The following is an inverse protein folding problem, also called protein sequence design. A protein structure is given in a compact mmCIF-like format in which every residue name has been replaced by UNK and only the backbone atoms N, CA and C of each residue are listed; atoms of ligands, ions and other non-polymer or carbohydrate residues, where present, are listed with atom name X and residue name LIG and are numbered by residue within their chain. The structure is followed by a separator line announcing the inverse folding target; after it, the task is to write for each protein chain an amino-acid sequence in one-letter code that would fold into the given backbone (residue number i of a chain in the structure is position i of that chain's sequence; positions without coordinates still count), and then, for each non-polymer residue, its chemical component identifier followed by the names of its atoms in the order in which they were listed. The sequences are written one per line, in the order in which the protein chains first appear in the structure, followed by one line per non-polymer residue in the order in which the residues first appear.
data_IF_993525170653
#
_entry.id   IF_993525170653
#
_cell.length_a   1.000
_cell.length_b   1.000
_cell.length_c   1.000
_cell.angle_alpha   90.00
_cell.angle_beta   90.00
_cell.angle_gamma   90.00
#
_symmetry.space_group_name_H-M   'P 1'
#
loop_
_entity.id
_entity.type
_entity.pdbx_description
1 polymer ?
#
# COMPACT_ATOMS: atom_id res chain seq x y z
N UNK A 1 64.71 77.28 -86.12
CA UNK A 1 65.85 76.46 -85.85
C UNK A 1 65.73 75.56 -85.13
N UNK A 2 66.79 74.05 -84.98
CA UNK A 2 65.90 72.80 -84.07
C UNK A 2 66.48 72.76 -82.76
N UNK A 3 65.59 72.75 -81.70
CA UNK A 3 66.35 71.85 -80.42
C UNK A 3 65.85 70.84 -80.19
N UNK A 4 65.45 69.34 -80.94
CA UNK A 4 64.40 68.27 -80.07
C UNK A 4 65.68 68.38 -79.09
N UNK A 5 64.70 68.46 -78.01
CA UNK A 5 65.19 67.82 -76.71
C UNK A 5 65.23 66.82 -76.28
N UNK A 6 66.26 65.48 -76.82
CA UNK A 6 66.54 63.99 -76.51
C UNK A 6 66.28 63.37 -75.07
N UNK A 7 65.06 62.63 -75.62
CA UNK A 7 64.53 62.03 -74.29
C UNK A 7 65.83 60.93 -74.10
N UNK A 8 66.26 60.97 -72.60
CA UNK A 8 67.58 60.79 -72.33
C UNK A 8 67.19 58.60 -72.31
N UNK A 9 68.08 58.23 -72.97
CA UNK A 9 67.16 56.86 -72.82
C UNK A 9 67.30 56.21 -71.48
N UNK A 10 66.75 56.15 -70.75
CA UNK A 10 66.87 55.31 -69.17
C UNK A 10 67.07 53.93 -69.46
N UNK A 11 66.95 53.04 -70.33
CA UNK A 11 67.11 52.04 -70.38
C UNK A 11 68.99 51.38 -69.70
N UNK A 12 69.29 50.47 -68.66
CA UNK A 12 70.76 50.40 -69.00
C UNK A 12 71.32 49.59 -70.29
N UNK A 13 72.45 50.07 -70.17
CA UNK A 13 73.12 49.13 -71.50
C UNK A 13 73.47 47.76 -70.86
N UNK A 14 73.23 46.45 -71.12
CA UNK A 14 73.05 45.06 -71.46
C UNK A 14 74.17 45.25 -69.57
N UNK A 15 73.20 44.97 -69.04
CA UNK A 15 73.61 44.34 -67.73
C UNK A 15 74.43 42.59 -67.86
N UNK A 16 75.29 42.67 -66.81
CA UNK A 16 75.47 41.15 -67.34
C UNK A 16 74.65 40.14 -66.60
N UNK A 17 74.41 38.84 -67.04
CA UNK A 17 73.39 37.97 -67.01
C UNK A 17 73.64 37.65 -65.09
N UNK A 18 74.72 37.94 -64.71
CA UNK A 18 75.03 37.42 -63.15
C UNK A 18 74.53 39.07 -62.62
N UNK A 19 74.75 39.73 -62.61
CA UNK A 19 74.51 41.25 -62.31
C UNK A 19 72.55 41.44 -62.29
N UNK A 20 72.06 41.10 -63.54
CA UNK A 20 70.69 40.85 -63.43
C UNK A 20 69.82 40.18 -62.64
N UNK A 21 70.86 38.88 -62.36
CA UNK A 21 70.28 37.71 -61.43
C UNK A 21 70.34 38.55 -60.17
N UNK A 22 70.99 38.96 -59.73
CA UNK A 22 71.12 39.63 -58.42
C UNK A 22 70.57 40.76 -57.85
N UNK A 23 69.98 41.96 -59.13
CA UNK A 23 68.74 42.68 -58.95
C UNK A 23 67.90 41.91 -59.29
N UNK A 24 67.24 40.74 -59.47
CA UNK A 24 66.09 40.08 -59.42
C UNK A 24 65.99 39.63 -58.17
N UNK A 25 66.67 38.78 -57.23
CA UNK A 25 66.83 38.28 -56.33
C UNK A 25 66.89 39.11 -55.17
N UNK A 26 67.54 40.51 -55.07
CA UNK A 26 67.06 41.39 -54.36
C UNK A 26 65.89 42.41 -54.28
N UNK A 27 65.32 41.99 -55.91
CA UNK A 27 63.89 43.06 -55.99
C UNK A 27 62.98 41.63 -55.14
N UNK A 28 63.28 40.51 -55.17
CA UNK A 28 62.38 39.42 -54.74
C UNK A 28 62.55 39.34 -53.27
N UNK A 29 63.85 39.84 -52.73
CA UNK A 29 63.41 39.75 -51.21
C UNK A 29 63.34 40.76 -50.69
N UNK A 30 63.30 42.15 -51.39
CA UNK A 30 62.48 42.79 -50.87
C UNK A 30 60.82 43.13 -50.93
N UNK A 31 60.28 42.61 -51.53
CA UNK A 31 59.02 42.35 -52.14
C UNK A 31 58.90 41.42 -50.74
N UNK A 32 58.93 40.42 -50.60
CA UNK A 32 59.14 39.58 -49.68
C UNK A 32 58.72 40.38 -47.92
N UNK A 33 60.34 41.00 -47.99
CA UNK A 33 60.16 41.58 -46.50
C UNK A 33 58.61 42.68 -46.60
N UNK A 34 58.76 43.43 -47.37
CA UNK A 34 57.59 44.24 -47.54
C UNK A 34 55.97 43.90 -47.97
N UNK A 35 55.79 42.42 -47.90
CA UNK A 35 54.89 42.03 -47.56
C UNK A 35 54.64 41.50 -46.38
N UNK A 36 55.80 40.54 -46.22
CA UNK A 36 55.40 40.50 -44.62
C UNK A 36 55.60 41.35 -43.72
N UNK A 37 56.35 42.77 -43.65
CA UNK A 37 55.66 44.10 -42.86
C UNK A 37 54.39 44.28 -43.29
N UNK A 38 53.79 44.25 -44.14
CA UNK A 38 52.28 44.87 -44.20
C UNK A 38 51.38 44.03 -43.70
N UNK A 39 51.16 42.33 -44.07
CA UNK A 39 51.03 41.32 -43.35
C UNK A 39 51.14 41.40 -41.86
N UNK A 40 51.80 42.07 -41.08
CA UNK A 40 52.67 42.29 -39.61
C UNK A 40 51.43 43.61 -39.24
N UNK A 41 51.65 44.16 -39.96
CA UNK A 41 50.82 45.71 -40.11
C UNK A 41 49.19 45.33 -40.48
N UNK A 42 49.00 44.33 -41.07
CA UNK A 42 47.11 44.29 -40.74
C UNK A 42 46.60 43.36 -40.20
N UNK A 43 47.17 42.91 -39.12
CA UNK A 43 46.88 41.66 -37.91
C UNK A 43 45.94 42.67 -36.98
N UNK A 44 44.89 42.09 -36.30
CA UNK A 44 43.53 42.24 -35.80
C UNK A 44 44.22 42.24 -34.45
N UNK A 45 43.79 42.95 -33.41
CA UNK A 45 44.06 43.15 -31.65
C UNK A 45 42.30 42.49 -31.08
N UNK A 46 42.96 41.47 -30.76
CA UNK A 46 41.72 40.86 -29.82
C UNK A 46 42.00 40.31 -28.46
N UNK A 47 41.21 40.72 -27.66
CA UNK A 47 41.15 40.56 -26.03
C UNK A 47 40.81 39.06 -25.86
N UNK A 48 41.49 38.65 -25.36
CA UNK A 48 41.10 37.05 -25.26
C UNK A 48 41.32 37.10 -23.41
N UNK A 49 39.72 36.26 -23.13
CA UNK A 49 39.77 36.09 -21.79
C UNK A 49 39.90 34.48 -21.90
N UNK A 50 40.99 33.74 -21.63
CA UNK A 50 41.27 31.94 -21.16
C UNK A 50 40.74 31.73 -19.73
N UNK A 51 39.80 31.04 -18.92
CA UNK A 51 39.76 30.70 -17.97
C UNK A 51 39.27 31.80 -16.89
N UNK A 52 39.29 32.93 -17.35
CA UNK A 52 39.39 34.24 -16.46
C UNK A 52 40.99 34.77 -16.69
N UNK A 53 41.66 34.23 -17.16
CA UNK A 53 42.84 35.42 -17.47
C UNK A 53 42.65 36.16 -18.91
N UNK A 54 43.16 37.42 -18.46
CA UNK A 54 42.91 38.03 -20.14
C UNK A 54 44.22 38.79 -20.69
N UNK A 55 44.30 38.26 -22.25
CA UNK A 55 45.74 38.56 -22.56
C UNK A 55 45.11 39.25 -24.04
N UNK A 56 46.18 40.07 -24.82
CA UNK A 56 45.74 40.39 -25.68
C UNK A 56 46.93 40.14 -27.21
N UNK A 57 45.91 39.33 -27.80
CA UNK A 57 46.48 38.40 -28.92
C UNK A 57 46.46 39.33 -30.66
N UNK A 58 47.49 39.30 -31.02
CA UNK A 58 47.45 40.00 -32.37
C UNK A 58 47.61 38.69 -33.44
N UNK A 59 46.77 38.44 -34.24
CA UNK A 59 46.13 37.31 -34.80
C UNK A 59 45.82 37.76 -36.36
N UNK A 60 46.15 36.79 -37.50
CA UNK A 60 44.91 37.40 -39.05
C UNK A 60 43.64 36.04 -38.99
N UNK A 61 43.57 35.75 -37.74
CA UNK A 61 42.53 35.23 -38.00
C UNK A 61 41.24 35.60 -38.73
N UNK A 62 40.31 34.63 -39.37
CA UNK A 62 39.10 35.24 -39.93
C UNK A 62 37.87 35.30 -38.99
N UNK A 63 37.73 34.20 -38.28
CA UNK A 63 36.67 33.43 -37.19
C UNK A 63 37.58 33.85 -35.66
N UNK A 64 36.52 33.66 -34.42
CA UNK A 64 36.78 33.15 -33.86
C UNK A 64 37.58 31.57 -33.40
N UNK A 65 37.31 30.18 -34.28
CA UNK A 65 37.99 29.61 -34.20
C UNK A 65 39.29 29.03 -34.68
N UNK A 66 39.18 30.32 -35.62
CA UNK A 66 40.98 30.56 -36.50
C UNK A 66 42.01 30.73 -35.11
N UNK A 67 41.66 31.85 -34.35
CA UNK A 67 42.28 32.17 -33.19
C UNK A 67 42.97 31.25 -32.06
N UNK A 68 42.09 29.94 -32.20
CA UNK A 68 42.22 29.00 -30.82
C UNK A 68 43.14 27.97 -31.88
N UNK A 69 42.98 27.61 -32.86
CA UNK A 69 43.70 27.30 -34.14
C UNK A 69 45.02 27.39 -34.18
N UNK A 70 45.13 29.09 -34.31
CA UNK A 70 46.29 29.91 -34.24
C UNK A 70 47.41 29.61 -32.85
N UNK A 71 46.46 29.13 -32.04
CA UNK A 71 46.76 28.91 -30.26
C UNK A 71 47.28 27.81 -30.16
N UNK A 72 47.29 26.57 -31.02
CA UNK A 72 47.51 25.70 -30.85
C UNK A 72 46.33 24.79 -29.09
N UNK A 73 44.74 25.11 -29.64
CA UNK A 73 44.13 24.78 -28.56
C UNK A 73 42.80 24.31 -29.43
N UNK A 74 42.40 23.00 -28.84
CA UNK A 74 41.30 22.38 -28.88
C UNK A 74 40.28 22.78 -28.47
N UNK A 75 39.18 23.22 -29.12
CA UNK A 75 37.66 24.05 -28.36
C UNK A 75 36.78 22.38 -28.28
N UNK A 76 36.37 22.24 -27.62
CA UNK A 76 34.93 20.96 -27.11
C UNK A 76 33.59 22.10 -27.17
N UNK A 77 32.59 20.92 -27.63
CA UNK A 77 30.97 21.53 -28.03
C UNK A 77 30.40 21.94 -26.27
N UNK A 78 31.40 21.28 -25.69
CA UNK A 78 30.95 21.22 -23.97
C UNK A 78 31.56 22.77 -23.14
N UNK A 79 32.57 23.27 -24.16
CA UNK A 79 33.60 24.30 -23.17
C UNK A 79 32.40 25.73 -23.18
N UNK A 80 32.86 26.91 -22.96
CA UNK A 80 32.01 28.21 -22.30
C UNK A 80 32.91 29.02 -24.08
N UNK A 81 32.46 29.29 -24.96
CA UNK A 81 32.78 30.42 -26.08
C UNK A 81 31.79 31.37 -26.49
N UNK A 82 32.29 32.75 -26.14
CA UNK A 82 31.68 33.73 -26.98
C UNK A 82 32.58 34.91 -27.47
N UNK A 83 32.16 35.41 -28.32
CA UNK A 83 31.38 35.24 -29.25
C UNK A 83 31.52 33.65 -30.28
N UNK A 84 30.63 33.12 -30.68
CA UNK A 84 30.45 31.78 -31.30
C UNK A 84 31.84 31.54 -32.37
N UNK A 85 32.44 30.20 -32.55
CA UNK A 85 33.46 29.80 -33.45
C UNK A 85 33.54 30.60 -34.56
N UNK A 86 31.83 30.53 -35.53
CA UNK A 86 31.85 31.23 -36.75
C UNK A 86 31.97 32.67 -36.86
N UNK A 87 31.82 33.31 -35.94
CA UNK A 87 32.11 34.90 -35.57
C UNK A 87 33.61 35.40 -36.26
N UNK A 88 32.97 36.59 -37.35
CA UNK A 88 34.46 37.01 -37.80
C UNK A 88 34.71 37.89 -37.09
N UNK A 89 36.52 38.08 -37.00
CA UNK A 89 36.96 38.71 -36.18
C UNK A 89 36.94 40.26 -36.76
N UNK A 90 37.03 41.38 -35.79
CA UNK A 90 37.08 42.56 -35.72
C UNK A 90 38.13 42.74 -34.41
N UNK A 91 38.96 44.00 -35.13
CA UNK A 91 39.97 45.40 -34.20
C UNK A 91 39.30 45.32 -32.60
N UNK A 92 39.57 45.33 -31.86
CA UNK A 92 39.38 45.65 -29.58
C UNK A 92 37.95 44.47 -29.53
N UNK A 93 37.77 43.19 -30.29
CA UNK A 93 36.92 42.59 -30.18
C UNK A 93 37.28 41.95 -29.00
N UNK A 94 36.17 41.40 -27.82
CA UNK A 94 36.60 40.52 -26.49
C UNK A 94 35.85 39.57 -27.24
N UNK A 95 37.19 37.93 -26.82
CA UNK A 95 36.77 36.69 -27.00
C UNK A 95 36.48 36.43 -25.60
N UNK A 96 35.93 35.57 -25.21
CA UNK A 96 35.74 35.06 -23.60
C UNK A 96 35.96 33.15 -23.52
N UNK A 97 37.04 32.21 -22.82
CA UNK A 97 36.71 30.90 -23.47
C UNK A 97 36.91 30.61 -22.20
N UNK A 98 36.06 29.51 -21.76
CA UNK A 98 36.77 28.57 -20.39
C UNK A 98 36.24 27.26 -20.58
N UNK A 99 36.97 26.69 -20.24
CA UNK A 99 36.99 25.16 -20.89
C UNK A 99 35.87 24.68 -19.85
N UNK A 100 35.12 22.97 -20.21
CA UNK A 100 34.34 22.73 -19.45
C UNK A 100 35.09 21.85 -18.48
N UNK A 101 34.60 21.66 -17.13
CA UNK A 101 35.07 21.27 -16.12
C UNK A 101 34.28 19.32 -16.47
N UNK A 102 35.04 18.53 -15.91
CA UNK A 102 34.41 17.25 -15.32
C UNK A 102 33.80 16.80 -14.41
N UNK A 103 32.03 17.07 -14.56
CA UNK A 103 32.03 16.57 -12.80
C UNK A 103 30.98 15.27 -12.72
N UNK A 104 31.24 14.57 -11.75
CA UNK A 104 30.80 13.31 -11.41
C UNK A 104 29.82 13.10 -11.26
N UNK A 105 28.45 13.02 -11.42
CA UNK A 105 26.59 13.39 -10.77
C UNK A 105 25.78 12.40 -10.82
N UNK A 106 25.82 11.68 -9.71
CA UNK A 106 24.51 10.55 -9.20
C UNK A 106 23.05 11.76 -8.54
N UNK A 107 22.47 10.56 -9.82
CA UNK A 107 20.93 11.03 -9.66
C UNK A 107 19.98 9.92 -9.18
N UNK A 108 20.05 9.97 -7.93
CA UNK A 108 18.92 8.63 -7.30
C UNK A 108 20.11 7.35 -6.77
N UNK A 109 21.02 7.45 -7.05
CA UNK A 109 21.86 6.27 -7.36
C UNK A 109 22.99 6.00 -8.92
N UNK A 110 22.31 6.65 -10.00
CA UNK A 110 22.83 6.67 -11.14
C UNK A 110 23.83 7.54 -10.90
N UNK A 111 24.98 7.20 -11.33
CA UNK A 111 25.88 8.20 -11.38
C UNK A 111 26.70 8.41 -12.89
N UNK A 112 26.89 9.22 -13.41
CA UNK A 112 27.07 10.01 -14.98
C UNK A 112 28.54 10.98 -14.70
N UNK A 113 29.52 10.54 -15.59
CA UNK A 113 30.39 11.30 -15.98
C UNK A 113 29.86 12.72 -17.07
N UNK A 114 29.48 13.72 -16.41
CA UNK A 114 29.20 15.15 -17.56
C UNK A 114 30.44 16.21 -17.65
N UNK A 115 30.30 16.72 -18.95
CA UNK A 115 31.67 17.69 -19.05
C UNK A 115 30.52 18.78 -19.06
N UNK A 116 30.68 20.06 -17.71
CA UNK A 116 30.04 21.48 -17.53
C UNK A 116 30.89 22.08 -17.93
N UNK A 117 30.40 23.59 -18.18
CA UNK A 117 30.82 25.00 -18.62
C UNK A 117 29.83 26.04 -17.45
N UNK A 118 28.96 25.39 -16.64
CA UNK A 118 28.39 26.07 -15.58
C UNK A 118 29.45 26.27 -14.78
N UNK A 119 28.89 27.06 -13.62
CA UNK A 119 29.84 27.85 -13.04
C UNK A 119 29.37 27.61 -11.33
N UNK A 120 28.44 27.33 -10.89
CA UNK A 120 27.73 26.77 -10.08
C UNK A 120 26.91 25.68 -10.08
N UNK A 121 26.48 24.74 -9.12
CA UNK A 121 25.86 23.73 -8.97
C UNK A 121 24.68 23.95 -9.37
N UNK A 122 23.83 25.04 -8.79
CA UNK A 122 22.41 25.89 -9.40
C UNK A 122 22.69 26.51 -10.70
N UNK A 123 23.58 26.55 -11.22
CA UNK A 123 23.69 26.48 -12.89
C UNK A 123 23.65 25.39 -13.79
N UNK A 124 24.80 24.18 -13.18
CA UNK A 124 24.34 23.00 -13.97
C UNK A 124 23.02 22.38 -13.75
N UNK A 125 22.46 22.13 -12.85
CA UNK A 125 21.19 21.85 -12.22
C UNK A 125 19.98 22.25 -13.32
N UNK A 126 20.24 23.58 -13.30
CA UNK A 126 19.34 24.30 -14.60
C UNK A 126 19.91 23.51 -15.86
N UNK A 127 21.17 23.29 -16.57
CA UNK A 127 21.55 22.67 -17.87
C UNK A 127 20.91 21.90 -17.83
N UNK A 128 21.18 20.77 -17.24
CA UNK A 128 20.35 19.73 -16.77
C UNK A 128 18.76 19.64 -16.52
N UNK A 129 18.02 20.57 -16.76
CA UNK A 129 16.76 20.68 -16.45
C UNK A 129 16.63 19.96 -15.46
N UNK A 130 16.78 20.17 -14.23
CA UNK A 130 16.24 19.29 -12.63
C UNK A 130 16.26 20.65 -11.47
N UNK A 131 14.89 21.15 -11.49
CA UNK A 131 14.43 21.79 -10.46
C UNK A 131 14.77 21.41 -9.12
N UNK A 132 15.28 21.90 -8.28
CA UNK A 132 15.42 21.31 -6.87
C UNK A 132 14.06 22.05 -6.13
N UNK A 133 13.49 21.17 -5.06
CA UNK A 133 12.81 21.45 -3.98
C UNK A 133 13.46 21.41 -2.55
N UNK A 134 12.70 21.97 -1.75
CA UNK A 134 13.32 21.90 0.16
C UNK A 134 13.29 20.76 0.17
N UNK A 135 13.16 19.52 0.07
CA UNK A 135 12.63 18.26 0.23
C UNK A 135 13.63 17.43 -0.62
N UNK A 136 14.02 17.43 -1.50
CA UNK A 136 15.31 16.99 -1.93
C UNK A 136 16.20 17.01 -0.94
N UNK A 137 17.36 16.23 -1.41
CA UNK A 137 18.82 16.13 -1.15
C UNK A 137 19.51 16.17 -1.82
N UNK A 138 20.23 17.56 -1.92
CA UNK A 138 21.67 17.83 -2.78
C UNK A 138 22.51 17.89 -1.65
N UNK A 139 23.90 17.30 -2.58
CA UNK A 139 25.16 17.19 -1.54
C UNK A 139 26.51 18.68 -1.42
N UNK A 140 25.19 19.38 -2.13
CA UNK A 140 26.57 20.66 -2.27
C UNK A 140 25.29 22.05 -2.30
N UNK A 141 26.13 22.72 -2.19
CA UNK A 141 24.66 24.32 -2.29
C UNK A 141 24.28 25.14 -3.62
N UNK A 142 23.21 25.51 -3.96
CA UNK A 142 23.00 25.85 -5.15
C UNK A 142 24.35 26.94 -5.75
N UNK A 143 25.15 28.01 -4.85
CA UNK A 143 25.51 28.29 -5.54
C UNK A 143 27.16 28.57 -4.57
N UNK A 144 27.48 27.00 -4.46
CA UNK A 144 28.93 26.39 -4.54
C UNK A 144 29.52 26.32 -6.00
N UNK A 145 30.61 26.51 -5.98
CA UNK A 145 31.61 26.92 -7.57
C UNK A 145 31.43 25.28 -7.78
N UNK A 146 31.71 25.04 -9.16
CA UNK A 146 31.52 23.64 -10.07
C UNK A 146 33.18 23.81 -9.92
N UNK A 147 33.96 22.77 -9.73
CA UNK A 147 35.85 22.42 -9.46
C UNK A 147 35.64 21.48 -10.60
N UNK A 148 36.92 20.63 -10.97
CA UNK A 148 37.24 19.16 -11.62
C UNK A 148 37.06 18.37 -10.62
N UNK A 149 36.73 17.02 -11.54
CA UNK A 149 36.70 15.59 -11.08
C UNK A 149 35.45 16.15 -9.91
N UNK A 150 34.56 17.02 -9.39
CA UNK A 150 33.84 17.59 -8.77
C UNK A 150 32.66 15.93 -8.40
N UNK A 151 32.38 15.53 -7.69
CA UNK A 151 31.23 14.77 -7.11
C UNK A 151 29.75 15.06 -7.06
N UNK A 152 28.87 15.23 -8.04
CA UNK A 152 27.72 16.03 -7.14
C UNK A 152 26.67 15.06 -6.83
N UNK A 153 25.64 14.55 -5.92
CA UNK A 153 24.67 13.67 -5.82
C UNK A 153 23.62 14.47 -5.96
N UNK A 154 21.83 14.00 -6.39
CA UNK A 154 21.07 14.96 -5.81
C UNK A 154 19.92 13.33 -5.91
N UNK A 155 19.40 13.38 -4.56
CA UNK A 155 18.37 12.70 -4.23
C UNK A 155 17.20 13.10 -3.78
N UNK A 156 16.24 12.94 -5.26
CA UNK A 156 14.96 13.68 -5.33
C UNK A 156 13.92 12.98 -4.17
N UNK A 157 13.11 14.08 -3.78
CA UNK A 157 12.05 13.54 -2.81
C UNK A 157 10.62 13.07 -4.34
N UNK A 158 9.61 12.22 -3.55
CA UNK A 158 8.78 11.95 -4.07
C UNK A 158 7.62 11.88 -3.24
N UNK A 159 6.61 11.82 -4.05
CA UNK A 159 5.22 11.39 -3.08
C UNK A 159 4.91 10.37 -2.33
N UNK A 160 4.39 10.08 -1.30
CA UNK A 160 3.91 8.64 -0.28
C UNK A 160 2.45 9.33 0.34
N UNK A 161 1.36 7.75 0.13
CA UNK A 161 0.56 8.12 1.60
C UNK A 161 0.94 7.64 2.21
N UNK A 162 0.83 8.30 3.47
CA UNK A 162 0.71 8.21 5.09
C UNK A 162 -0.82 7.24 5.36
N UNK A 163 -1.20 6.66 5.88
CA UNK A 163 -2.43 6.35 6.39
C UNK A 163 -2.03 6.16 7.86
N UNK A 164 -2.54 6.91 8.75
CA UNK A 164 -2.22 6.95 10.11
C UNK A 164 -3.87 6.54 10.71
N UNK A 165 -4.15 5.08 10.85
CA UNK A 165 -5.58 4.82 11.07
C UNK A 165 -6.43 4.70 10.62
N UNK A 166 -7.08 6.05 10.69
CA UNK A 166 -8.22 6.64 9.75
C UNK A 166 -7.87 7.56 8.67
N UNK A 167 -6.73 8.25 9.13
CA UNK A 167 -6.61 9.50 8.57
C UNK A 167 -5.32 9.52 7.35
N UNK A 168 -5.73 10.89 6.66
CA UNK A 168 -4.55 10.04 5.09
C UNK A 168 -3.77 11.40 5.00
N UNK A 169 -2.61 11.31 4.44
CA UNK A 169 -1.78 12.85 4.48
C UNK A 169 -1.07 12.07 3.19
N UNK A 170 -0.48 13.00 2.13
CA UNK A 170 0.58 12.67 1.42
C UNK A 170 1.56 13.54 1.82
N UNK A 171 2.88 12.88 1.69
CA UNK A 171 4.23 12.79 2.63
C UNK A 171 5.43 12.97 1.14
N UNK A 172 5.98 13.52 1.51
CA UNK A 172 7.28 13.82 0.31
C UNK A 172 8.70 13.70 1.50
N UNK A 173 9.28 12.55 0.82
CA UNK A 173 11.14 12.55 1.37
C UNK A 173 11.50 11.82 0.03
N UNK A 174 12.96 11.36 0.45
CA UNK A 174 13.73 10.73 -0.68
C UNK A 174 14.16 9.26 0.09
N UNK A 175 14.06 8.22 -0.66
CA UNK A 175 14.59 6.95 -0.45
C UNK A 175 14.96 6.49 0.71
N UNK A 176 14.07 6.02 1.45
CA UNK A 176 14.59 5.88 2.98
C UNK A 176 13.61 4.72 3.55
N UNK A 177 13.95 4.19 4.48
CA UNK A 177 13.44 2.64 4.96
C UNK A 177 11.89 3.15 5.89
N UNK A 178 11.24 2.43 6.87
CA UNK A 178 9.57 2.95 6.86
C UNK A 178 9.93 3.07 8.42
N UNK A 179 11.00 2.22 9.14
CA UNK A 179 11.72 2.67 10.54
C UNK A 179 12.13 4.41 10.29
N UNK A 180 12.89 4.46 9.46
CA UNK A 180 13.88 6.06 9.15
C UNK A 180 12.44 7.13 9.03
N UNK A 181 11.35 6.44 7.75
CA UNK A 181 10.39 7.30 7.97
C UNK A 181 9.28 7.69 8.72
N UNK A 182 8.95 6.89 9.67
CA UNK A 182 8.08 6.80 11.29
C UNK A 182 8.79 7.93 12.12
N UNK A 183 10.44 7.76 12.14
CA UNK A 183 11.10 8.72 13.20
C UNK A 183 11.33 10.09 12.58
N UNK A 184 11.49 10.08 11.41
CA UNK A 184 11.83 11.42 10.58
C UNK A 184 10.68 12.16 10.97
N UNK A 185 8.97 11.96 10.93
CA UNK A 185 8.21 12.48 10.99
C UNK A 185 7.51 12.19 12.83
N UNK A 186 8.64 11.59 13.70
CA UNK A 186 8.08 11.74 15.07
C UNK A 186 6.89 10.50 15.82
N UNK A 187 6.93 10.25 14.71
CA UNK A 187 5.71 9.04 14.96
C UNK A 187 6.25 8.00 16.00
N UNK A 188 5.11 7.92 16.67
CA UNK A 188 5.32 6.50 17.97
C UNK A 188 4.83 5.46 17.79
N UNK A 189 4.72 4.10 17.59
CA UNK A 189 3.84 3.08 17.73
C UNK A 189 4.16 2.60 19.28
N UNK A 190 2.50 2.45 19.54
CA UNK A 190 2.36 1.61 20.76
C UNK A 190 2.73 0.45 20.72
N UNK A 191 3.15 -0.86 22.20
CA UNK A 191 3.48 -1.97 21.88
C UNK A 191 2.76 -3.07 21.04
N UNK A 192 1.74 -2.90 20.42
CA UNK A 192 0.82 -3.91 19.93
C UNK A 192 0.76 -3.29 18.64
N UNK A 193 1.20 -2.19 17.84
CA UNK A 193 0.88 -1.11 16.74
C UNK A 193 1.31 -2.11 15.74
N UNK A 194 0.89 -1.77 14.06
CA UNK A 194 1.39 -2.48 12.96
C UNK A 194 1.68 -1.60 11.99
N UNK A 195 2.73 -1.65 11.70
CA UNK A 195 3.21 -1.17 9.72
C UNK A 195 3.03 -1.76 9.07
N UNK A 196 2.47 -1.25 7.59
CA UNK A 196 2.78 -1.99 6.70
C UNK A 196 2.95 -0.55 5.42
N UNK A 197 3.86 -1.31 4.71
CA UNK A 197 5.08 -2.57 4.86
C UNK A 197 6.39 -2.19 6.37
N UNK A 198 6.49 -3.77 6.12
CA UNK A 198 7.60 -3.60 7.33
C UNK A 198 8.93 -2.86 8.09
N UNK A 199 8.62 -2.11 8.96
CA UNK A 199 9.78 -1.62 9.08
C UNK A 199 11.03 -1.16 8.16
N UNK A 200 11.94 -2.82 7.73
CA UNK A 200 12.82 -2.81 7.20
C UNK A 200 12.61 -2.31 5.53
N UNK A 201 11.44 -1.90 5.16
CA UNK A 201 11.33 -1.66 3.90
C UNK A 201 11.63 -0.72 3.36
N UNK A 202 12.41 -0.75 2.08
CA UNK A 202 12.84 0.61 1.75
C UNK A 202 11.37 1.11 0.81
N UNK A 203 11.74 2.43 0.69
CA UNK A 203 10.19 3.45 0.00
C UNK A 203 10.61 4.01 -0.74
N UNK A 204 9.38 3.67 -2.12
CA UNK A 204 9.72 4.20 -3.22
C UNK A 204 8.83 4.72 -3.73
N UNK A 205 8.62 5.77 -5.01
CA UNK A 205 7.65 6.26 -5.33
C UNK A 205 6.53 5.81 -5.47
N UNK A 206 5.51 6.70 -4.94
CA UNK A 206 3.70 6.16 -4.67
C UNK A 206 3.41 5.26 -3.54
N UNK A 207 4.59 4.51 -3.27
CA UNK A 207 4.66 3.88 -1.92
C UNK A 207 3.42 4.46 -0.96
N UNK A 208 2.60 3.31 0.07
CA UNK A 208 1.64 3.59 1.05
C UNK A 208 1.85 3.59 2.40
N UNK A 209 2.26 3.97 3.38
CA UNK A 209 2.63 3.67 4.89
C UNK A 209 1.21 3.25 5.31
N UNK A 210 1.25 2.42 6.15
CA UNK A 210 -0.35 2.40 7.03
C UNK A 210 0.15 1.74 8.22
N UNK A 211 -0.50 2.80 9.34
CA UNK A 211 -0.51 2.49 10.47
C UNK A 211 -1.83 2.13 11.13
N UNK A 212 -1.85 0.79 11.77
CA UNK A 212 -2.73 0.08 12.17
C UNK A 212 -2.50 0.03 14.04
N UNK A 213 -3.21 0.73 14.38
CA UNK A 213 -3.28 0.93 16.02
C UNK A 213 -4.49 0.16 16.62
N UNK A 214 -3.44 -0.64 17.76
CA UNK A 214 -4.30 -1.88 18.17
C UNK A 214 -4.25 -1.98 19.68
N UNK A 215 -5.35 -1.00 20.29
CA UNK A 215 -6.39 -1.59 21.67
C UNK A 215 -6.63 -2.97 22.27
N UNK A 216 -6.34 -2.98 23.38
CA UNK A 216 -7.10 -4.21 23.84
C UNK A 216 -7.46 -3.48 24.93
N UNK A 217 -8.73 -3.69 25.07
CA UNK A 217 -9.39 -3.39 26.14
C UNK A 217 -10.14 -4.56 26.74
N UNK A 218 -10.44 -4.32 28.30
CA UNK A 218 -11.32 -5.72 29.15
C UNK A 218 -12.87 -5.00 29.34
N UNK A 219 -13.51 -5.28 28.04
CA UNK A 219 -15.28 -4.97 28.52
C UNK A 219 -16.27 -6.00 29.41
N UNK A 220 -16.71 -5.26 30.14
CA UNK A 220 -17.48 -6.16 31.57
C UNK A 220 -19.33 -6.00 31.25
N UNK A 221 -19.77 -7.22 30.85
CA UNK A 221 -21.10 -7.21 30.84
C UNK A 221 -21.75 -8.19 31.84
N UNK A 222 -22.99 -7.02 32.59
CA UNK A 222 -23.76 -7.69 33.55
C UNK A 222 -24.66 -8.77 32.16
N UNK A 223 -25.39 -9.97 32.60
CA UNK A 223 -26.21 -10.50 31.91
C UNK A 223 -27.22 -11.42 32.57
N UNK A 224 -28.46 -10.97 32.36
CA UNK A 224 -29.57 -11.80 33.76
C UNK A 224 -29.28 -13.70 33.63
N UNK A 225 -29.64 -14.43 34.33
CA UNK A 225 -28.99 -15.50 34.58
C UNK A 225 -30.34 -15.98 34.77
N UNK A 226 -31.40 -16.87 34.10
CA UNK A 226 -32.98 -17.68 34.16
C UNK A 226 -32.77 -18.87 35.17
N UNK A 227 -34.59 -18.70 35.69
CA UNK A 227 -34.50 -19.74 36.89
C UNK A 227 -35.14 -20.72 35.83
N UNK A 228 -34.88 -21.71 36.57
CA UNK A 228 -35.53 -23.50 36.63
C UNK A 228 -36.65 -23.13 37.35
N UNK A 229 -37.98 -23.98 36.02
CA UNK A 229 -39.42 -24.41 37.51
C UNK A 229 -39.14 -25.84 37.75
N UNK A 230 -39.46 -25.68 39.13
CA UNK A 230 -39.24 -27.13 39.62
C UNK A 230 -40.83 -27.48 39.80
N UNK A 231 -41.05 -29.01 39.41
CA UNK A 231 -42.62 -29.34 39.66
C UNK A 231 -42.24 -30.11 40.63
N UNK A 232 -43.10 -30.33 41.52
CA UNK A 232 -43.20 -31.06 43.01
C UNK A 232 -44.41 -31.78 43.48
N UNK A 233 -44.40 -33.27 43.43
CA UNK A 233 -45.86 -33.68 43.83
C UNK A 233 -46.09 -33.47 45.45
N UNK A 234 -47.75 -32.99 45.38
CA UNK A 234 -48.21 -33.20 46.47
C UNK A 234 -49.35 -33.59 46.58
N UNK A 235 -49.71 -34.47 47.46
CA UNK A 235 -51.13 -35.83 47.98
C UNK A 235 -51.68 -35.16 48.86
N UNK A 236 -51.41 -33.77 48.95
CA UNK A 236 -52.90 -32.72 49.95
C UNK A 236 -53.29 -32.19 48.61
N UNK A 237 -53.28 -31.77 47.80
CA UNK A 237 -53.52 -30.74 46.26
C UNK A 237 -54.08 -31.73 45.50
N UNK A 238 -55.41 -31.58 45.00
CA UNK A 238 -56.09 -32.45 44.39
C UNK A 238 -55.48 -32.80 42.47
N UNK A 239 -55.67 -34.12 42.23
CA UNK A 239 -55.18 -34.43 41.13
C UNK A 239 -55.44 -33.47 40.11
N UNK A 240 -54.84 -32.86 39.28
CA UNK A 240 -54.82 -31.87 38.30
C UNK A 240 -54.71 -30.16 39.02
N UNK A 241 -54.10 -30.34 39.96
CA UNK A 241 -54.40 -28.58 40.70
C UNK A 241 -52.86 -28.57 40.40
N UNK A 242 -52.81 -27.16 40.30
CA UNK A 242 -51.32 -26.37 40.60
C UNK A 242 -51.18 -25.41 41.84
N UNK A 243 -50.17 -25.22 42.29
CA UNK A 243 -49.94 -24.29 43.36
C UNK A 243 -48.21 -23.32 43.62
N UNK A 244 -47.55 -22.66 42.79
CA UNK A 244 -46.48 -21.87 43.45
C UNK A 244 -46.81 -21.93 45.14
N UNK A 245 -45.22 -22.70 45.35
CA UNK A 245 -44.92 -22.77 46.60
C UNK A 245 -43.64 -21.47 47.03
N UNK A 246 -42.86 -21.55 46.12
CA UNK A 246 -41.80 -20.66 45.98
C UNK A 246 -41.84 -19.96 44.21
N UNK A 247 -41.63 -18.66 44.41
CA UNK A 247 -41.61 -17.51 43.36
C UNK A 247 -40.06 -17.80 43.07
N UNK A 248 -39.87 -17.44 41.45
CA UNK A 248 -38.67 -17.74 41.35
C UNK A 248 -38.09 -15.91 41.19
N UNK A 249 -36.61 -15.99 40.95
CA UNK A 249 -35.84 -14.91 40.86
C UNK A 249 -34.50 -15.22 39.82
N UNK A 250 -34.57 -14.62 39.08
CA UNK A 250 -33.84 -14.17 38.21
C UNK A 250 -31.98 -14.24 38.40
N UNK A 251 -31.03 -14.46 38.35
CA UNK A 251 -29.87 -14.71 38.25
C UNK A 251 -28.98 -13.39 38.03
N UNK A 252 -27.61 -13.26 37.84
CA UNK A 252 -26.93 -12.21 37.67
C UNK A 252 -25.47 -12.98 37.18
N UNK A 253 -24.94 -12.96 35.62
CA UNK A 253 -23.51 -13.40 35.69
C UNK A 253 -22.80 -12.21 35.23
N UNK A 254 -21.78 -12.09 35.61
CA UNK A 254 -20.58 -10.42 35.37
C UNK A 254 -19.76 -11.52 33.89
N UNK A 255 -19.64 -11.09 32.52
CA UNK A 255 -18.80 -11.60 31.54
C UNK A 255 -17.78 -10.88 31.27
N UNK A 256 -16.25 -11.21 31.08
CA UNK A 256 -15.43 -10.26 31.23
C UNK A 256 -14.72 -11.05 29.89
N UNK A 257 -14.74 -10.00 29.01
CA UNK A 257 -14.27 -9.85 27.82
C UNK A 257 -13.06 -9.05 27.47
N UNK A 258 -11.78 -9.77 26.56
CA UNK A 258 -10.87 -9.00 25.89
C UNK A 258 -11.55 -8.05 24.56
N UNK A 259 -11.14 -7.00 24.37
CA UNK A 259 -11.72 -6.80 22.47
C UNK A 259 -10.35 -6.59 22.62
N UNK A 260 -10.27 -6.62 21.46
CA UNK A 260 -9.01 -6.05 20.24
C UNK A 260 -9.66 -5.40 19.13
N UNK A 261 -9.45 -4.02 19.33
CA UNK A 261 -9.83 -2.65 18.26
C UNK A 261 -8.58 -2.67 17.61
N UNK A 262 -8.83 -2.66 16.01
CA UNK A 262 -7.82 -1.46 15.24
C UNK A 262 -8.46 -0.55 14.43
N UNK A 263 -7.55 0.64 14.92
CA UNK A 263 -8.00 2.21 14.36
C UNK A 263 -9.57 2.24 15.16
N UNK A 264 -9.78 1.88 16.29
CA UNK A 264 -10.95 1.96 16.91
C UNK A 264 -11.93 0.90 17.19
N UNK A 265 -11.95 0.27 15.54
CA UNK A 265 -12.79 -0.72 15.44
C UNK A 265 -12.66 -2.17 16.13
N UNK A 266 -13.74 -2.49 16.90
CA UNK A 266 -13.60 -3.85 17.21
C UNK A 266 -12.93 -4.87 16.47
N UNK A 267 -12.47 -6.19 16.24
CA UNK A 267 -12.25 -6.92 15.34
C UNK A 267 -12.37 -8.64 15.56
N UNK A 268 -12.01 -8.42 16.95
CA UNK A 268 -12.19 -9.92 18.24
C UNK A 268 -12.64 -9.28 19.28
N UNK A 269 -13.70 -10.13 20.17
CA UNK A 269 -14.47 -10.32 21.51
C UNK A 269 -14.21 -11.41 21.94
N UNK A 270 -13.10 -11.65 23.21
CA UNK A 270 -12.90 -13.42 23.76
C UNK A 270 -13.48 -13.29 24.90
N UNK A 271 -14.12 -13.80 25.15
CA UNK A 271 -14.03 -14.34 26.59
C UNK A 271 -13.51 -14.62 27.80
N UNK A 272 -13.09 -14.05 28.52
CA UNK A 272 -12.06 -14.42 29.59
C UNK A 272 -12.52 -15.46 30.94
N UNK A 273 -13.52 -14.78 31.07
CA UNK A 273 -14.00 -14.96 32.82
C UNK A 273 -15.69 -14.68 32.45
N UNK A 274 -16.42 -16.04 33.00
CA UNK A 274 -17.87 -15.79 33.30
C UNK A 274 -17.95 -16.19 35.19
N UNK A 275 -18.31 -15.18 35.45
CA UNK A 275 -19.04 -15.25 37.13
C UNK A 275 -20.18 -15.22 37.56
N UNK A 276 -20.61 -15.83 37.88
CA UNK A 276 -22.28 -15.82 38.60
C UNK A 276 -22.08 -14.74 39.60
N UNK A 277 -23.06 -13.69 40.09
CA UNK A 277 -22.90 -12.21 41.27
C UNK A 277 -23.73 -12.76 41.84
N UNK A 278 -25.00 -13.12 41.40
CA UNK A 278 -25.93 -13.49 42.08
C UNK A 278 -26.31 -14.95 41.89
N UNK A 279 -26.81 -15.74 42.27
CA UNK A 279 -27.46 -17.66 41.42
C UNK A 279 -29.12 -17.70 41.06
N UNK A 280 -29.74 -18.02 40.32
CA UNK A 280 -30.97 -18.12 40.37
C UNK A 280 -31.59 -18.66 41.23
N UNK A 281 -33.08 -18.46 41.60
CA UNK A 281 -33.55 -19.23 42.88
C UNK A 281 -35.15 -19.95 41.69
N UNK A 282 -34.99 -21.13 41.76
CA UNK A 282 -35.39 -21.71 40.98
C UNK A 282 -37.36 -21.75 41.44
N UNK A 283 -38.61 -21.66 40.36
CA UNK A 283 -40.05 -21.06 40.70
C UNK A 283 -39.91 -22.50 41.54
N UNK A 284 -40.36 -22.71 42.60
CA UNK A 284 -41.51 -23.96 43.02
C UNK A 284 -42.72 -24.18 42.65
N UNK A 285 -43.47 -25.05 41.92
CA UNK A 285 -44.89 -26.01 41.77
C UNK A 285 -45.59 -26.89 42.23
N UNK A 286 -45.92 -26.58 42.57
CA UNK A 286 -46.67 -28.07 43.44
C UNK A 286 -47.59 -28.40 42.71
N UNK A 287 -47.63 -29.53 42.28
CA UNK A 287 -48.76 -30.33 41.47
C UNK A 287 -49.28 -31.09 42.54
N UNK A 288 -50.60 -31.41 42.38
CA UNK A 288 -51.52 -32.13 43.23
C UNK A 288 -51.66 -33.59 42.81
N UNK A 289 -51.31 -34.54 43.17
CA UNK A 289 -51.61 -35.90 43.10
C UNK A 289 -52.79 -36.67 43.99
N UNK A 290 -53.80 -36.50 44.84
CA UNK A 290 -54.29 -36.80 45.51
C UNK A 290 -55.65 -37.18 44.62
N UNK A 291 -55.26 -38.23 44.22
CA UNK A 291 -56.77 -38.85 43.34
C UNK A 291 -58.04 -38.73 44.45
N UNK A 292 -58.96 -38.59 43.37
CA UNK A 292 -60.25 -38.71 44.13
C UNK A 292 -60.82 -40.13 44.77
N UNK A 293 -61.19 -40.59 46.00
CA UNK A 293 -61.55 -41.92 46.13
C UNK A 293 -62.73 -42.40 46.11
N UNK A 294 -62.88 -43.09 44.73
CA UNK A 294 -63.45 -43.79 44.36
C UNK A 294 -64.67 -44.60 45.01
N UNK A 295 -65.86 -43.93 45.41
CA UNK A 295 -66.42 -45.16 46.46
C UNK A 295 -66.69 -46.53 45.00
N UNK A 296 -66.70 -47.62 45.60
CA UNK A 296 -66.52 -48.93 44.62
C UNK A 296 -68.14 -49.33 44.99
N UNK A 297 -68.67 -49.45 43.24
CA UNK A 297 -70.30 -49.83 43.28
C UNK A 297 -70.03 -50.94 42.06
N UNK A 298 -69.96 -51.92 42.45
CA UNK A 298 -70.10 -53.39 41.54
C UNK A 298 -71.10 -53.38 40.81
N UNK A 299 -71.02 -53.60 39.40
CA UNK A 299 -71.79 -54.35 38.47
C UNK A 299 -71.31 -55.30 37.35
N UNK A 300 -72.07 -56.26 37.16
CA UNK A 300 -71.03 -57.67 36.51
C UNK A 300 -71.52 -57.32 35.10
N UNK A 301 -70.51 -57.61 34.31
CA UNK A 301 -70.25 -58.81 33.06
C UNK A 301 -71.76 -58.08 31.78
N UNK A 302 -71.46 -58.63 30.66
CA UNK A 302 -71.72 -59.03 30.03
C UNK A 302 -70.38 -59.05 28.91
N UNK A 303 -70.82 -60.25 27.68
CA UNK A 303 -69.41 -60.41 26.84
C UNK A 303 -70.13 -60.24 25.54
N UNK A 304 -69.54 -60.29 24.25
CA UNK A 304 -68.22 -61.08 23.59
C UNK A 304 -67.93 -60.27 22.39
N UNK A 305 -66.76 -60.89 22.02
CA UNK A 305 -66.35 -61.15 20.73
C UNK A 305 -66.56 -59.75 19.61
N UNK A 306 -65.75 -59.85 18.50
CA UNK A 306 -64.84 -60.92 17.74
C UNK A 306 -63.36 -60.56 16.99
N UNK A 307 -62.35 -60.93 17.18
CA UNK A 307 -60.63 -60.82 16.68
C UNK A 307 -60.54 -60.58 15.97
N UNK A 308 -58.99 -60.11 15.26
CA UNK A 308 -58.15 -59.95 14.26
C UNK A 308 -56.93 -58.94 14.49
N UNK A 309 -55.70 -59.06 14.66
CA UNK A 309 -54.54 -60.37 13.93
C UNK A 309 -53.41 -60.02 14.42
N UNK A 310 -52.28 -60.24 14.52
CA UNK A 310 -50.69 -60.76 14.79
C UNK A 310 -49.93 -59.01 14.53
N UNK A 311 -49.22 -58.88 15.51
CA UNK A 311 -47.36 -59.28 15.19
C UNK A 311 -46.44 -58.91 16.64
N UNK A 312 -45.93 -60.07 16.25
CA UNK A 312 -44.66 -59.87 17.46
C UNK A 312 -43.90 -58.81 17.19
N UNK A 313 -42.38 -58.24 18.44
CA UNK A 313 -41.70 -58.98 19.34
C UNK A 313 -40.98 -57.86 19.77
N UNK A 314 -40.78 -58.24 21.18
CA UNK A 314 -40.13 -59.12 21.77
C UNK A 314 -38.77 -58.74 21.76
N UNK A 315 -37.46 -58.70 22.72
CA UNK A 315 -37.44 -58.83 24.10
C UNK A 315 -36.09 -58.64 24.26
N UNK A 316 -36.30 -57.98 25.89
CA UNK A 316 -34.56 -57.84 26.52
C UNK A 316 -33.71 -57.33 26.41
N UNK A 317 -32.53 -57.20 27.00
CA UNK A 317 -32.46 -56.74 28.86
C UNK A 317 -31.23 -56.95 28.89
N UNK A 318 -30.86 -55.49 29.66
CA UNK A 318 -29.73 -55.60 30.72
C UNK A 318 -28.00 -55.95 30.74
N UNK A 319 -27.20 -54.55 31.08
CA UNK A 319 -25.99 -54.81 31.75
C UNK A 319 -24.61 -53.70 31.47
N UNK A 320 -24.35 -52.89 32.31
CA UNK A 320 -22.75 -52.99 32.94
C UNK A 320 -21.82 -52.18 32.18
N UNK A 321 -21.55 -50.69 32.01
CA UNK A 321 -20.50 -49.58 32.54
C UNK A 321 -19.39 -50.27 32.83
N UNK A 322 -18.07 -49.67 32.83
CA UNK A 322 -17.46 -48.14 32.97
C UNK A 322 -16.45 -48.30 31.46
N UNK A 323 -16.06 -46.79 30.94
CA UNK A 323 -15.21 -46.17 30.27
C UNK A 323 -14.79 -46.54 29.13
N UNK A 324 -13.64 -45.38 28.96
CA UNK A 324 -13.50 -43.91 28.47
C UNK A 324 -13.27 -43.78 26.92
N UNK A 325 -13.13 -42.48 26.93
CA UNK A 325 -11.99 -41.24 27.34
C UNK A 325 -12.39 -40.23 26.29
N UNK A 326 -11.39 -38.89 26.58
CA UNK A 326 -11.87 -37.65 25.70
C UNK A 326 -12.77 -36.42 25.58
N UNK A 327 -12.44 -35.56 25.99
CA UNK A 327 -12.99 -34.16 26.03
C UNK A 327 -13.26 -33.20 24.83
N UNK A 328 -14.08 -32.92 24.33
CA UNK A 328 -14.15 -31.71 23.14
C UNK A 328 -15.28 -31.08 23.67
N UNK A 329 -15.02 -29.41 24.08
CA UNK A 329 -16.34 -28.89 24.28
C UNK A 329 -17.61 -28.88 23.37
N UNK A 330 -18.29 -29.92 22.82
CA UNK A 330 -19.27 -29.37 22.32
C UNK A 330 -20.19 -27.86 22.22
N UNK A 331 -20.67 -27.48 21.31
CA UNK A 331 -21.61 -26.02 21.76
C UNK A 331 -22.50 -26.82 22.47
N UNK A 332 -23.15 -25.79 23.35
CA UNK A 332 -24.47 -26.26 23.70
C UNK A 332 -25.44 -26.01 23.14
N UNK A 333 -26.83 -26.57 22.38
CA UNK A 333 -27.82 -25.84 21.72
C UNK A 333 -28.83 -27.24 21.57
N UNK A 334 -29.52 -26.82 20.20
CA UNK A 334 -30.52 -27.63 19.86
C UNK A 334 -29.42 -28.62 18.63
N UNK A 335 -29.09 -29.38 18.29
CA UNK A 335 -28.37 -30.09 17.22
C UNK A 335 -29.40 -30.80 16.21
N UNK A 336 -29.14 -30.51 14.82
CA UNK A 336 -29.83 -31.18 13.81
C UNK A 336 -29.20 -31.33 12.86
N UNK A 337 -29.15 -32.68 12.17
CA UNK A 337 -28.38 -32.74 10.73
C UNK A 337 -29.59 -32.29 9.53
N UNK A 338 -28.84 -31.51 8.93
CA UNK A 338 -29.21 -31.03 7.63
C UNK A 338 -28.49 -31.30 6.57
N UNK A 339 -28.92 -30.82 5.46
CA UNK A 339 -28.40 -30.60 4.04
C UNK A 339 -27.77 -29.44 3.89
N UNK A 340 -26.76 -29.12 3.64
CA UNK A 340 -26.18 -27.45 3.16
C UNK A 340 -25.45 -27.45 1.82
N UNK A 341 -26.05 -26.44 1.09
CA UNK A 341 -25.45 -26.40 -0.01
C UNK A 341 -24.78 -24.53 0.68
N UNK A 342 -24.21 -24.15 -0.33
CA UNK A 342 -23.46 -23.15 -0.48
C UNK A 342 -23.87 -21.67 -1.30
N UNK A 343 -24.28 -20.52 -1.21
CA UNK A 343 -24.45 -19.26 -2.04
C UNK A 343 -23.65 -18.09 -1.82
N UNK A 344 -23.45 -17.40 -2.58
CA UNK A 344 -22.58 -16.42 -3.12
C UNK A 344 -23.58 -14.81 -3.24
N UNK A 345 -22.95 -13.78 -2.43
CA UNK A 345 -23.76 -12.72 -2.99
C UNK A 345 -23.83 -12.04 -4.07
N UNK A 346 -23.21 -12.06 -4.93
CA UNK A 346 -22.40 -11.71 -6.31
C UNK A 346 -22.86 -12.97 -7.38
N UNK A 347 -24.34 -12.57 -7.75
CA UNK A 347 -24.52 -13.22 -8.63
C UNK A 347 -25.79 -12.06 -9.35
N UNK A 348 -25.94 -12.46 -11.22
CA UNK A 348 -26.78 -11.21 -11.52
C UNK A 348 -28.27 -10.92 -11.26
N UNK A 349 -28.26 -9.61 -11.08
CA UNK A 349 -29.81 -9.35 -10.29
C UNK A 349 -30.11 -9.67 -9.15
N UNK A 350 -28.52 -10.47 -7.89
CA UNK A 350 -28.66 -10.02 -6.93
C UNK A 350 -28.18 -8.79 -5.45
N UNK A 351 -29.51 -8.70 -4.99
CA UNK A 351 -29.09 -7.56 -4.28
C UNK A 351 -27.96 -7.52 -3.68
N UNK A 352 -27.90 -8.81 -2.89
CA UNK A 352 -26.17 -8.69 -1.55
C UNK A 352 -26.77 -8.57 -0.72
N UNK A 353 -28.49 -8.34 -0.46
CA UNK A 353 -29.18 -8.32 1.18
C UNK A 353 -30.41 -9.40 1.44
N UNK A 354 -29.55 -9.70 2.37
CA UNK A 354 -30.64 -10.65 3.49
C UNK A 354 -31.83 -10.59 4.11
N UNK A 355 -33.00 -11.54 3.83
CA UNK A 355 -33.69 -11.51 4.89
C UNK A 355 -34.02 -10.51 6.24
N UNK A 356 -33.13 -10.75 6.52
CA UNK A 356 -32.87 -9.68 7.61
C UNK A 356 -32.00 -8.15 7.67
N UNK A 357 -32.19 -7.95 6.30
CA UNK A 357 -31.36 -6.51 5.94
C UNK A 357 -29.99 -6.93 5.98
N UNK A 358 -28.80 -8.07 5.95
CA UNK A 358 -27.64 -7.68 6.14
C UNK A 358 -27.12 -7.46 4.72
N UNK A 359 -26.40 -7.09 4.86
CA UNK A 359 -25.68 -6.23 3.13
C UNK A 359 -24.12 -7.20 3.66
N UNK A 360 -24.23 -8.26 2.41
CA UNK A 360 -23.17 -9.40 2.45
C UNK A 360 -22.24 -9.00 1.64
N UNK A 361 -22.22 -7.67 0.80
CA UNK A 361 -21.52 -7.19 -0.42
C UNK A 361 -20.82 -5.82 0.51
N UNK A 362 -21.09 -5.40 1.54
CA UNK A 362 -20.19 -4.44 2.16
C UNK A 362 -19.52 -5.72 3.04
N UNK A 363 -20.23 -6.43 3.63
CA UNK A 363 -19.01 -7.91 4.99
C UNK A 363 -19.23 -8.85 4.38
N UNK A 364 -17.92 -9.05 3.20
CA UNK A 364 -17.80 -10.45 2.34
C UNK A 364 -17.56 -11.27 3.81
N UNK A 365 -16.60 -11.31 5.23
CA UNK A 365 -16.71 -11.71 5.94
C UNK A 365 -17.34 -12.58 6.90
N UNK A 366 -19.07 -11.51 7.04
CA UNK A 366 -19.91 -12.39 7.43
C UNK A 366 -20.42 -13.25 7.18
N UNK A 367 -20.13 -14.33 8.64
CA UNK A 367 -21.09 -15.67 8.56
C UNK A 367 -22.21 -15.96 8.47
N UNK A 368 -23.18 -15.82 7.64
CA UNK A 368 -24.41 -15.85 7.28
C UNK A 368 -24.95 -17.32 6.30
N UNK A 369 -26.38 -17.51 7.27
CA UNK A 369 -26.88 -18.58 6.71
C UNK A 369 -28.81 -18.35 6.16
N UNK A 370 -28.54 -18.66 4.88
CA UNK A 370 -30.12 -19.04 5.11
C UNK A 370 -30.91 -20.24 5.31
N UNK A 371 -32.23 -20.60 5.61
CA UNK A 371 -33.05 -21.00 6.72
C UNK A 371 -34.09 -21.43 6.36
N UNK A 372 -35.12 -22.28 7.31
CA UNK A 372 -36.63 -22.10 7.07
C UNK A 372 -36.83 -21.73 8.31
N UNK A 373 -37.72 -20.73 8.16
CA UNK A 373 -37.68 -19.80 9.91
C UNK A 373 -38.55 -20.99 11.22
N UNK A 374 -39.26 -22.02 10.50
CA UNK A 374 -39.65 -23.02 11.00
C UNK A 374 -39.13 -23.98 11.66
N UNK A 375 -37.94 -23.85 11.67
CA UNK A 375 -37.29 -25.16 11.71
C UNK A 375 -35.82 -24.22 12.44
N UNK A 376 -35.52 -22.91 12.20
CA UNK A 376 -34.28 -21.97 12.70
C UNK A 376 -34.91 -21.10 12.98
N UNK A 377 -35.25 -20.13 14.09
CA UNK A 377 -36.03 -18.51 13.96
C UNK A 377 -34.77 -17.45 13.07
N UNK A 378 -35.31 -16.72 12.34
CA UNK A 378 -34.43 -15.61 11.70
C UNK A 378 -33.48 -14.50 12.96
N UNK A 379 -32.12 -14.82 13.19
CA UNK A 379 -31.63 -14.60 13.94
C UNK A 379 -31.10 -14.94 15.05
N UNK A 380 -31.36 -16.16 15.02
CA UNK A 380 -30.58 -17.17 15.90
C UNK A 380 -28.89 -17.19 15.49
N UNK A 381 -28.23 -17.55 16.39
CA UNK A 381 -26.71 -17.81 16.07
C UNK A 381 -26.90 -19.55 16.14
N UNK A 382 -25.96 -20.07 15.34
CA UNK A 382 -25.84 -21.25 15.14
C UNK A 382 -24.36 -21.61 14.79
N UNK A 383 -24.12 -22.77 15.19
CA UNK A 383 -22.66 -23.38 14.99
C UNK A 383 -23.25 -24.62 13.84
N UNK A 384 -22.46 -24.45 12.26
CA UNK A 384 -22.49 -25.73 12.01
C UNK A 384 -20.83 -26.02 11.65
N UNK A 385 -21.49 -27.44 11.38
CA UNK A 385 -20.29 -28.29 11.17
C UNK A 385 -19.04 -27.98 9.68
N UNK A 386 -17.51 -27.92 10.04
CA UNK A 386 -16.68 -27.31 8.65
C UNK A 386 -17.48 -25.63 8.27
N UNK A 387 -18.21 -24.98 8.98
CA UNK A 387 -18.10 -23.69 8.16
C UNK A 387 -18.23 -22.93 9.32
N UNK A 388 -18.53 -23.11 10.68
CA UNK A 388 -17.84 -22.46 11.69
C UNK A 388 -19.32 -21.82 12.52
N UNK A 389 -19.30 -20.88 13.81
CA UNK A 389 -20.51 -19.72 13.77
C UNK A 389 -20.77 -18.99 12.78
N UNK A 390 -22.33 -18.94 12.39
CA UNK A 390 -23.11 -18.27 12.37
C UNK A 390 -24.33 -17.37 12.56
N UNK A 391 -24.64 -16.85 11.58
CA UNK A 391 -26.26 -15.85 12.17
C UNK A 391 -27.33 -16.54 11.11
N UNK A 392 -28.20 -17.17 11.36
CA UNK A 392 -29.38 -17.58 10.76
C UNK A 392 -30.42 -16.47 10.37
N UNK A 393 -29.50 -15.52 9.00
CA UNK A 393 -30.16 -14.06 8.61
C UNK A 393 -30.71 -14.34 7.42
N UNK A 394 -30.91 -14.96 6.30
CA UNK A 394 -32.02 -15.04 5.22
C UNK A 394 -32.61 -16.45 5.24
N UNK A 395 -33.14 -16.01 3.85
CA UNK A 395 -34.56 -16.71 3.51
C UNK A 395 -34.48 -17.31 2.20
N UNK A 396 -33.93 -18.42 1.57
CA UNK A 396 -34.52 -18.93 0.31
C UNK A 396 -35.39 -19.64 -0.20
N UNK A 397 -36.25 -19.56 -1.18
CA UNK A 397 -37.45 -19.77 -1.31
C UNK A 397 -37.65 -21.93 -1.44
N UNK A 398 -36.13 -22.30 -2.05
CA UNK A 398 -35.78 -23.62 -1.94
C UNK A 398 -35.17 -24.46 -0.80
N UNK A 399 -34.91 -23.58 0.46
CA UNK A 399 -34.65 -23.95 1.68
C UNK A 399 -36.22 -23.93 2.51
N UNK A 400 -36.55 -25.23 2.94
CA UNK A 400 -37.10 -25.87 3.72
C UNK A 400 -37.09 -26.82 4.53
N UNK A 401 -37.54 -27.07 5.61
CA UNK A 401 -37.06 -28.41 6.74
C UNK A 401 -36.19 -28.47 6.90
N UNK A 402 -35.05 -29.46 6.80
CA UNK A 402 -33.79 -29.63 7.23
C UNK A 402 -32.53 -29.34 6.13
N UNK A 403 -33.22 -28.02 5.35
CA UNK A 403 -31.93 -27.52 4.68
C UNK A 403 -31.60 -26.35 4.91
N UNK A 404 -29.92 -26.00 4.69
CA UNK A 404 -29.66 -24.44 5.10
C UNK A 404 -28.60 -24.36 3.71
N UNK A 405 -28.95 -22.87 3.61
CA UNK A 405 -27.25 -22.50 2.60
C UNK A 405 -26.73 -21.60 3.37
N UNK A 406 -25.08 -21.71 2.99
CA UNK A 406 -24.14 -21.15 3.75
C UNK A 406 -23.79 -19.91 2.81
N UNK A 407 -23.59 -18.96 3.08
CA UNK A 407 -22.88 -17.78 2.53
C UNK A 407 -21.40 -17.97 2.61
N UNK A 408 -21.11 -18.14 1.63
CA UNK A 408 -19.73 -18.17 0.90
C UNK A 408 -19.16 -16.41 0.18
N UNK A 409 -18.42 -15.54 0.41
CA UNK A 409 -18.13 -14.23 -1.01
C UNK A 409 -17.19 -14.93 -1.92
N UNK A 410 -15.99 -15.63 -1.67
CA UNK A 410 -15.72 -16.23 -2.89
C UNK A 410 -16.32 -17.34 -3.60
N UNK A 411 -16.33 -17.22 -5.00
CA UNK A 411 -17.48 -18.59 -5.52
C UNK A 411 -16.38 -19.54 -5.87
N UNK A 412 -15.05 -19.74 -5.67
CA UNK A 412 -14.34 -20.92 -5.47
C UNK A 412 -14.72 -21.85 -4.71
N UNK A 413 -14.60 -21.17 -3.41
CA UNK A 413 -14.95 -22.08 -1.96
C UNK A 413 -16.21 -22.16 -1.98
N UNK A 414 -17.13 -21.52 -2.20
CA UNK A 414 -18.58 -21.97 -2.49
C UNK A 414 -18.92 -22.86 -3.43
N UNK A 415 -18.17 -23.28 -4.29
CA UNK A 415 -17.82 -24.44 -5.17
C UNK A 415 -17.52 -25.90 -4.71
N UNK A 416 -16.41 -25.91 -3.98
CA UNK A 416 -15.74 -26.12 -2.98
C UNK A 416 -16.41 -27.43 -1.96
N UNK A 417 -16.99 -26.17 -1.29
CA UNK A 417 -18.75 -26.47 -0.24
C UNK A 417 -19.27 -27.46 -1.03
N UNK A 418 -19.62 -27.15 -2.04
CA UNK A 418 -20.82 -28.04 -2.65
C UNK A 418 -21.81 -28.98 -2.43
N UNK A 419 -22.46 -30.01 -2.41
CA UNK A 419 -24.06 -30.20 -1.48
C UNK A 419 -23.29 -30.85 -0.37
N UNK A 420 -23.36 -30.89 0.93
CA UNK A 420 -23.16 -32.17 1.75
C UNK A 420 -23.84 -31.73 3.04
N UNK A 421 -23.94 -33.42 3.71
CA UNK A 421 -25.03 -33.24 4.83
C UNK A 421 -24.06 -32.90 6.17
N UNK A 422 -24.19 -32.08 7.13
CA UNK A 422 -23.91 -31.47 8.36
C UNK A 422 -24.81 -31.50 9.39
N UNK A 423 -23.98 -31.19 10.65
CA UNK A 423 -24.65 -30.73 12.04
C UNK A 423 -24.44 -29.71 12.05
N UNK A 424 -25.82 -28.72 12.63
CA UNK A 424 -25.94 -27.66 12.95
C UNK A 424 -26.41 -27.96 13.85
N UNK A 425 -25.83 -26.86 15.19
CA UNK A 425 -26.40 -26.80 16.58
C UNK A 425 -26.45 -24.99 16.53
N UNK A 426 -28.04 -25.23 16.78
CA UNK A 426 -28.60 -23.90 17.39
C UNK A 426 -28.39 -23.78 18.30
N UNK A 427 -27.70 -22.38 18.83
CA UNK A 427 -27.42 -22.22 20.22
C UNK A 427 -28.50 -21.38 20.94
N UNK A 428 -28.65 -21.61 22.43
CA UNK A 428 -29.54 -20.70 23.28
C UNK A 428 -29.50 -19.58 23.03
#
# INVERSE_FOLDING_TARGET
MQSEKNMKNLFPKSMSKRNWVYSLVTLTVFVLVVGFLFQEGMKKTVALSLNGEEQLVRTNAATVEDIFAELEMDIHSEDYLYPSGDTEIYHDMTVRYRAAKQVSFDLGGETQEIMTNAQTVGEFLRKEQLEVSDVDKLSHALDESIEEDMTLSLEKAFAWTLVNGTDKEEVWSTSITVADFLKQHEIKLDQDDRVEPSEDTMLTEGATVKIVHVDKVTDVVEETKDFSVEQKDDNTLAEGTEKVVQEGEEGLIEKTYEVVKENGKEVSRDLKEEKTVKESKNKVVAIGTKKPVVASVPRETTKKAVAATASNSSASAASSQPAQTASSSAPSGREMTMSSTAYTASCAGCSGITATGINLKANPGMKVIAVDPSVIPLGSRVYVEGYGYAIAGDTGGAIKGNKIDIFIADRASALAWGNRTVKVTVMP
#
